data_IF_120455429016
#
_entry.id   IF_120455429016
#
_cell.length_a   1.000
_cell.length_b   1.000
_cell.length_c   1.000
_cell.angle_alpha   90.00
_cell.angle_beta   90.00
_cell.angle_gamma   90.00
#
_symmetry.space_group_name_H-M   'P 1'
#
loop_
_entity.id
_entity.type
_entity.pdbx_description
1 polymer ?
#
# COMPACT_ATOMS: atom_id res chain seq x y z
N UNK A 1 2.29 16.43 -4.10
CA UNK A 1 3.72 16.10 -4.37
C UNK A 1 3.48 15.73 -5.77
N UNK A 2 4.68 15.12 -6.44
CA UNK A 2 4.97 14.93 -7.35
C UNK A 2 4.77 13.74 -7.68
N UNK A 3 4.13 13.06 -8.93
CA UNK A 3 3.63 11.40 -9.04
C UNK A 3 5.47 11.22 -8.96
N UNK A 4 6.28 11.11 -9.11
CA UNK A 4 8.01 11.01 -9.42
C UNK A 4 8.09 10.06 -8.34
N UNK A 5 7.42 10.81 -7.14
CA UNK A 5 7.50 10.63 -5.54
C UNK A 5 6.46 9.94 -5.04
N UNK A 6 5.81 9.46 -5.66
CA UNK A 6 4.34 8.71 -5.03
C UNK A 6 4.82 7.27 -4.82
N UNK A 7 4.24 6.23 -3.88
CA UNK A 7 4.48 4.89 -4.14
C UNK A 7 2.86 4.31 -3.76
N UNK A 8 2.43 3.04 -3.49
CA UNK A 8 1.35 2.35 -3.69
C UNK A 8 2.13 1.50 -2.41
N UNK A 9 1.67 1.11 -1.54
CA UNK A 9 1.83 0.25 -0.12
C UNK A 9 1.04 -1.03 -0.36
N UNK A 10 1.85 -2.35 -0.35
CA UNK A 10 0.84 -3.58 -0.25
C UNK A 10 0.51 -3.67 0.79
N UNK A 11 -0.16 -4.94 1.71
CA UNK A 11 -0.17 -4.85 3.07
C UNK A 11 0.77 -5.53 3.74
N UNK A 12 1.04 -6.56 3.39
CA UNK A 12 2.64 -6.71 4.06
C UNK A 12 3.63 -6.08 4.51
N UNK A 13 3.49 -4.95 3.42
CA UNK A 13 4.63 -3.75 3.76
C UNK A 13 4.08 -2.84 5.20
N UNK A 14 2.64 -2.54 4.59
CA UNK A 14 2.49 -1.68 5.85
C UNK A 14 2.47 -2.42 7.15
N UNK A 15 2.09 -3.39 6.92
CA UNK A 15 2.25 -4.65 8.50
C UNK A 15 3.89 -4.48 9.11
N UNK A 16 4.84 -4.67 8.53
CA UNK A 16 5.91 -4.40 8.39
C UNK A 16 6.67 -3.57 9.21
N UNK A 17 5.90 -2.49 8.73
CA UNK A 17 6.43 -0.92 9.01
C UNK A 17 6.02 -0.81 9.65
N UNK A 18 4.44 -1.20 10.23
CA UNK A 18 3.94 -0.78 11.74
C UNK A 18 4.86 -1.67 12.98
N UNK A 19 5.63 -3.06 12.57
CA UNK A 19 5.96 -3.83 12.95
C UNK A 19 8.01 -3.16 13.48
N UNK A 20 8.09 -1.51 12.95
CA UNK A 20 9.39 -1.56 12.60
C UNK A 20 10.30 -2.68 12.18
N UNK A 21 10.06 -2.94 10.84
CA UNK A 21 10.48 -4.89 10.42
C UNK A 21 10.73 -4.88 8.97
N UNK A 22 10.77 -3.17 8.05
CA UNK A 22 11.06 -3.21 6.62
C UNK A 22 12.62 -3.06 6.41
N UNK A 23 12.89 -3.83 5.31
CA UNK A 23 14.05 -3.70 4.79
C UNK A 23 14.41 -2.49 4.47
N UNK A 24 15.75 -2.18 4.52
CA UNK A 24 16.50 -0.81 4.58
C UNK A 24 15.67 0.05 3.39
N UNK A 25 15.69 -0.48 1.71
CA UNK A 25 15.30 0.30 0.96
C UNK A 25 13.44 0.83 1.12
N UNK A 26 12.57 0.08 1.75
CA UNK A 26 11.22 0.13 1.57
C UNK A 26 11.55 1.52 2.64
N UNK A 27 12.68 0.96 4.07
CA UNK A 27 11.93 1.85 5.05
C UNK A 27 12.59 3.28 4.91
N UNK A 28 13.79 3.63 3.83
CA UNK A 28 14.02 4.51 3.66
C UNK A 28 12.52 5.75 2.53
N UNK A 29 12.00 4.81 2.25
CA UNK A 29 10.55 5.29 1.43
C UNK A 29 9.64 5.70 2.76
N UNK A 30 9.57 4.90 3.60
CA UNK A 30 8.78 5.48 4.33
C UNK A 30 9.11 6.95 5.27
N UNK A 31 10.52 6.70 5.78
CA UNK A 31 11.32 8.04 6.02
C UNK A 31 10.95 9.14 5.46
N UNK A 32 10.52 9.01 4.02
CA UNK A 32 10.96 10.33 3.23
C UNK A 32 9.53 10.67 3.36
N UNK A 33 8.59 9.82 3.46
CA UNK A 33 7.42 10.20 3.60
C UNK A 33 6.69 10.71 4.91
N UNK A 34 7.32 10.00 6.05
CA UNK A 34 7.46 11.07 7.30
C UNK A 34 7.77 12.47 6.91
N UNK A 35 8.85 12.77 6.28
CA UNK A 35 9.59 13.77 5.94
C UNK A 35 8.88 14.56 4.92
N UNK A 36 7.89 14.11 4.71
CA UNK A 36 7.08 15.03 3.63
C UNK A 36 7.70 15.22 2.11
N UNK A 37 8.92 14.13 1.37
CA UNK A 37 9.63 13.97 0.84
C UNK A 37 8.86 13.28 -0.39
N UNK A 38 8.36 11.91 0.47
CA UNK A 38 7.63 11.73 -0.80
C UNK A 38 5.71 11.48 0.16
N UNK A 39 5.01 10.58 -1.05
CA UNK A 39 3.41 10.44 -0.63
C UNK A 39 3.72 9.14 -0.32
N UNK A 40 2.93 8.07 0.11
CA UNK A 40 2.69 7.03 0.50
C UNK A 40 1.30 6.59 0.17
N UNK A 41 0.51 5.82 -0.71
CA UNK A 41 -1.01 5.58 -1.00
C UNK A 41 -0.97 4.59 -0.77
N UNK A 42 -1.94 4.72 0.04
CA UNK A 42 -2.53 3.19 1.03
C UNK A 42 -3.97 2.97 0.19
N UNK A 43 -3.79 1.52 -0.40
CA UNK A 43 -5.23 1.17 -0.95
C UNK A 43 -6.17 0.96 -0.03
N UNK A 44 -7.31 1.66 0.51
CA UNK A 44 -8.30 1.35 1.34
C UNK A 44 -8.43 -0.07 1.47
N UNK A 45 -8.20 -1.51 0.44
CA UNK A 45 -8.88 -2.86 0.75
C UNK A 45 -7.15 -3.42 1.86
N UNK A 46 -6.05 -2.66 1.74
CA UNK A 46 -4.97 -3.12 2.33
C UNK A 46 -5.45 -2.77 4.40
N UNK A 47 -5.88 -1.63 3.96
CA UNK A 47 -6.58 -0.98 5.68
C UNK A 47 -7.63 -2.09 6.32
N UNK A 48 -8.61 -2.68 5.33
CA UNK A 48 -9.55 -4.05 5.41
C UNK A 48 -8.79 -4.78 5.99
N UNK A 49 -7.77 -5.24 5.08
CA UNK A 49 -6.70 -6.41 5.24
C UNK A 49 -6.50 -6.34 6.71
N UNK A 50 -5.53 -5.76 7.34
CA UNK A 50 -5.03 -5.61 8.35
C UNK A 50 -5.85 -5.81 9.64
N UNK A 51 -7.24 -4.55 9.40
CA UNK A 51 -8.07 -4.61 10.39
C UNK A 51 -8.47 -6.15 11.18
N UNK A 52 -8.84 -6.66 9.58
CA UNK A 52 -9.44 -8.28 9.66
C UNK A 52 -8.38 -9.48 10.12
N UNK A 53 -6.82 -9.12 10.03
CA UNK A 53 -5.85 -9.69 10.56
C UNK A 53 -5.59 -9.43 12.26
N UNK A 54 -5.59 -8.00 12.51
CA UNK A 54 -5.89 -7.91 13.96
C UNK A 54 -6.83 -8.22 14.84
N UNK A 55 -8.03 -8.56 13.96
CA UNK A 55 -9.25 -8.69 14.67
C UNK A 55 -9.30 -10.32 15.14
N UNK A 56 -8.78 -11.17 13.92
CA UNK A 56 -8.13 -12.43 13.83
C UNK A 56 -7.71 -12.66 15.23
N UNK A 57 -6.30 -12.12 14.89
CA UNK A 57 -5.61 -12.68 16.21
C UNK A 57 -5.62 -12.13 17.54
N UNK A 58 -6.82 -11.20 17.90
CA UNK A 58 -7.29 -10.69 18.81
C UNK A 58 -6.56 -9.51 19.51
N UNK A 59 -5.85 -9.11 18.59
CA UNK A 59 -5.10 -7.62 18.98
C UNK A 59 -5.64 -6.59 18.26
N UNK A 60 -6.74 -5.76 18.51
CA UNK A 60 -7.56 -4.70 18.51
C UNK A 60 -6.77 -3.91 18.14
N UNK A 61 -6.25 -3.53 19.45
CA UNK A 61 -5.77 -2.19 20.07
C UNK A 61 -4.56 -1.79 19.15
N UNK A 62 -4.24 -2.77 18.31
CA UNK A 62 -3.12 -2.17 16.64
C UNK A 62 -4.39 -1.58 15.95
N UNK A 63 -5.30 -1.68 15.52
CA UNK A 63 -6.29 -1.23 14.26
C UNK A 63 -6.12 0.53 14.56
N UNK A 64 -6.43 0.49 16.28
CA UNK A 64 -6.30 1.84 16.30
C UNK A 64 -5.00 2.64 16.27
N UNK A 65 -3.67 2.20 16.95
CA UNK A 65 -2.73 2.47 16.82
C UNK A 65 -2.49 2.95 15.28
N UNK A 66 -2.88 1.62 14.33
CA UNK A 66 -2.52 1.99 12.93
C UNK A 66 -3.16 3.19 12.51
N UNK A 67 -4.19 3.29 13.10
CA UNK A 67 -4.90 4.89 12.24
C UNK A 67 -4.02 5.78 13.13
N UNK A 68 -3.69 5.92 14.06
CA UNK A 68 -3.49 6.66 14.93
C UNK A 68 -1.42 7.15 14.45
N UNK A 69 -1.21 6.50 13.47
CA UNK A 69 0.05 6.30 12.83
C UNK A 69 -0.07 7.07 11.79
N UNK A 70 -0.88 6.82 10.87
CA UNK A 70 -1.45 6.97 9.52
C UNK A 70 -1.68 8.10 9.58
N UNK A 71 -2.67 8.83 10.66
CA UNK A 71 -3.10 9.87 10.68
C UNK A 71 -2.27 11.13 11.45
N UNK A 72 -1.28 10.52 12.01
CA UNK A 72 0.52 11.70 11.78
C UNK A 72 0.95 12.26 11.12
N UNK A 73 1.15 11.49 9.86
CA UNK A 73 1.60 12.31 8.52
C UNK A 73 0.64 12.16 7.46
N UNK A 74 0.81 13.67 7.13
CA UNK A 74 0.06 14.16 5.90
C UNK A 74 0.32 13.30 4.74
N UNK A 75 1.67 13.26 4.57
CA UNK A 75 1.69 12.35 3.48
C UNK A 75 1.49 10.61 3.17
N UNK A 76 1.13 10.24 4.11
CA UNK A 76 0.20 8.91 4.15
C UNK A 76 -1.77 9.36 3.81
N UNK A 77 -1.93 8.61 2.29
CA UNK A 77 -3.46 8.94 1.96
C UNK A 77 -3.55 7.77 2.10
N UNK A 78 -4.97 7.23 1.78
CA UNK A 78 -5.44 6.16 1.92
C UNK A 78 -6.60 6.52 0.58
N UNK A 79 -6.61 5.50 -0.46
CA UNK A 79 -7.39 5.80 -1.64
C UNK A 79 -8.40 4.80 -1.56
N UNK A 80 -9.30 5.45 -1.80
CA UNK A 80 -10.46 4.66 -1.73
C UNK A 80 -10.78 3.21 -2.79
N UNK A 81 -11.40 2.39 -2.87
CA UNK A 81 -12.04 1.86 -3.82
C UNK A 81 -13.41 1.80 -4.47
N UNK A 82 -13.11 2.90 -5.56
CA UNK A 82 -13.97 3.64 -5.71
C UNK A 82 -14.60 3.17 -7.43
N UNK A 83 -15.33 3.36 -8.17
CA UNK A 83 -15.80 3.15 -9.33
C UNK A 83 -15.12 2.79 -10.46
N UNK A 84 -14.30 4.59 -10.30
CA UNK A 84 -13.02 4.58 -11.45
C UNK A 84 -11.97 3.74 -11.33
N UNK A 85 -11.76 3.07 -9.82
CA UNK A 85 -10.27 1.98 -9.79
C UNK A 85 -11.07 0.37 -10.15
N UNK A 86 -13.04 0.16 -10.10
CA UNK A 86 -13.13 -1.06 -9.84
C UNK A 86 -13.49 -1.00 -11.68
N UNK A 87 -13.15 -0.15 -12.44
CA UNK A 87 -13.53 -0.09 -14.46
C UNK A 87 -12.10 -0.97 -14.64
N UNK A 88 -11.02 -0.15 -14.06
CA UNK A 88 -9.64 -0.96 -13.81
C UNK A 88 -9.40 -2.06 -13.91
N UNK A 89 -9.81 -2.95 -12.96
CA UNK A 89 -10.05 -4.11 -12.07
C UNK A 89 -9.78 -5.16 -13.53
N UNK A 90 -11.05 -5.04 -14.23
CA UNK A 90 -11.17 -6.24 -15.40
C UNK A 90 -10.06 -6.68 -16.15
N UNK A 91 -9.02 -5.68 -16.57
CA UNK A 91 -8.09 -5.68 -17.42
C UNK A 91 -6.58 -6.01 -16.79
N UNK A 92 -6.97 -6.59 -15.31
CA UNK A 92 -5.63 -6.98 -14.65
C UNK A 92 -5.53 -7.97 -14.80
N UNK A 93 -4.44 -8.59 -15.45
CA UNK A 93 -4.37 -10.42 -15.61
C UNK A 93 -3.50 -10.75 -14.06
N UNK A 94 -4.20 -10.83 -12.96
CA UNK A 94 -3.40 -11.39 -12.12
C UNK A 94 -4.93 -12.38 -11.79
N UNK A 95 -4.76 -13.66 -10.55
CA UNK A 95 -5.29 -14.13 -9.96
C UNK A 95 -6.10 -14.01 -9.08
N UNK A 96 -5.21 -13.41 -8.01
CA UNK A 96 -5.72 -12.98 -6.44
C UNK A 96 -6.59 -12.02 -7.20
N UNK A 97 -7.99 -11.13 -6.62
CA UNK A 97 -8.49 -9.81 -6.92
C UNK A 97 -7.66 -9.10 -5.75
N UNK A 98 -7.83 -9.25 -4.70
CA UNK A 98 -6.99 -7.99 -3.73
C UNK A 98 -5.32 -7.70 -4.51
N UNK A 99 -4.61 -8.62 -4.78
CA UNK A 99 -3.52 -8.39 -5.97
C UNK A 99 -3.97 -7.37 -6.84
N UNK A 100 -5.02 -7.34 -7.51
CA UNK A 100 -5.67 -6.67 -8.59
C UNK A 100 -6.03 -5.08 -8.51
N UNK A 101 -6.48 -5.21 -7.34
CA UNK A 101 -7.34 -3.98 -6.37
C UNK A 101 -6.15 -3.26 -6.27
N UNK A 102 -4.61 -3.49 -5.46
CA UNK A 102 -3.66 -2.93 -5.16
C UNK A 102 -2.93 -2.66 -6.87
N UNK A 103 -2.89 -3.32 -7.60
CA UNK A 103 -1.99 -2.97 -8.70
C UNK A 103 -3.26 -1.98 -9.64
N UNK A 104 -4.12 -1.82 -9.65
CA UNK A 104 -5.28 -1.15 -9.95
C UNK A 104 -4.89 0.28 -9.74
N UNK A 105 -4.59 0.32 -8.12
CA UNK A 105 -4.33 1.65 -7.59
C UNK A 105 -3.32 2.61 -7.96
N UNK A 106 -2.21 1.41 -8.30
CA UNK A 106 -0.87 1.86 -8.86
C UNK A 106 -1.15 2.20 -9.86
N UNK A 107 -1.75 1.68 -10.79
CA UNK A 107 -1.94 2.38 -12.49
C UNK A 107 -3.01 3.81 -12.59
N UNK A 108 -3.56 3.69 -11.77
CA UNK A 108 -5.10 4.66 -11.41
C UNK A 108 -4.07 6.18 -10.90
N UNK A 109 -3.48 5.75 -9.92
CA UNK A 109 -2.66 7.49 -9.41
C UNK A 109 -1.13 7.67 -10.15
N UNK A 110 -0.80 6.63 -11.17
CA UNK A 110 0.23 7.04 -11.98
C UNK A 110 1.41 7.02 -11.21
N UNK A 111 1.25 6.03 -9.63
CA UNK A 111 2.38 6.21 -8.67
C UNK A 111 3.69 5.68 -9.64
N UNK A 112 4.99 6.28 -8.92
CA UNK A 112 6.44 5.76 -9.57
C UNK A 112 6.67 4.29 -9.15
N UNK A 113 5.91 3.49 -7.96
CA UNK A 113 5.97 2.38 -7.59
C UNK A 113 4.80 1.46 -6.98
N UNK A 114 5.07 0.30 -6.62
CA UNK A 114 4.48 -0.36 -5.65
C UNK A 114 5.45 -1.36 -4.86
N UNK A 115 5.03 -0.82 -3.17
CA UNK A 115 6.27 -0.98 -2.65
C UNK A 115 5.67 -2.91 -2.35
N UNK A 116 6.28 -3.77 -2.62
CA UNK A 116 5.51 -4.75 -2.45
C UNK A 116 6.83 -6.02 -2.41
N UNK A 117 6.81 -7.58 -1.40
CA UNK A 117 7.36 -8.70 -1.90
C UNK A 117 6.50 -9.97 -2.73
N UNK A 118 5.18 -9.84 -2.83
CA UNK A 118 4.90 -10.46 -3.41
C UNK A 118 4.97 -10.67 -5.34
N UNK A 119 5.83 -12.27 -5.23
CA UNK A 119 6.07 -12.41 -6.34
C UNK A 119 5.51 -12.53 -7.91
N UNK A 120 4.01 -12.79 -7.16
CA UNK A 120 3.16 -12.75 -8.75
C UNK A 120 2.80 -11.71 -9.28
N UNK A 121 2.90 -10.86 -8.23
CA UNK A 121 3.22 -9.04 -8.23
C UNK A 121 3.78 -8.57 -9.67
N UNK A 122 5.06 -9.33 -8.41
CA UNK A 122 6.97 -8.77 -9.36
C UNK A 122 6.50 -9.94 -10.30
N UNK A 123 6.47 -10.53 -10.86
CA UNK A 123 6.31 -11.50 -12.48
C UNK A 123 5.65 -11.00 -13.28
N UNK A 124 4.67 -10.84 -12.67
CA UNK A 124 3.65 -10.18 -13.68
C UNK A 124 4.18 -8.18 -14.71
N UNK A 125 4.95 -7.63 -14.09
CA UNK A 125 5.61 -6.92 -14.62
C UNK A 125 4.33 -5.85 -14.98
N UNK A 126 3.57 -6.01 -14.24
CA UNK A 126 2.17 -4.93 -14.75
C UNK A 126 2.74 -3.31 -13.96
N UNK A 127 2.85 -3.49 -13.41
CA UNK A 127 3.98 -2.32 -12.34
C UNK A 127 5.37 -2.04 -12.28
N UNK A 128 5.86 -1.18 -12.01
CA UNK A 128 7.18 -1.16 -11.29
C UNK A 128 6.86 -1.53 -9.37
N UNK A 129 8.04 -2.65 -9.41
CA UNK A 129 7.51 -2.88 -7.92
C UNK A 129 9.36 -2.78 -7.09
N UNK A 130 9.32 -2.47 -5.78
CA UNK A 130 10.41 -1.93 -5.08
C UNK A 130 10.32 -2.63 -3.82
N UNK A 131 11.15 -3.26 -2.76
CA UNK A 131 10.80 -3.94 -1.93
C UNK A 131 12.40 -3.86 -0.83
#
# INVERSE_FOLDING_TARGET
>A
MPADSAYVVDSHILGAYLLDELPERSDQIFIDAENEKATLIIPSIVIAELIYVYEKARITSKIWEMFEKLDAYPSFTIHPLDESLLKIIPDIKLPELHDRIIVATCIYTKAKALITKDQQIMSSKLVRTIY
#
